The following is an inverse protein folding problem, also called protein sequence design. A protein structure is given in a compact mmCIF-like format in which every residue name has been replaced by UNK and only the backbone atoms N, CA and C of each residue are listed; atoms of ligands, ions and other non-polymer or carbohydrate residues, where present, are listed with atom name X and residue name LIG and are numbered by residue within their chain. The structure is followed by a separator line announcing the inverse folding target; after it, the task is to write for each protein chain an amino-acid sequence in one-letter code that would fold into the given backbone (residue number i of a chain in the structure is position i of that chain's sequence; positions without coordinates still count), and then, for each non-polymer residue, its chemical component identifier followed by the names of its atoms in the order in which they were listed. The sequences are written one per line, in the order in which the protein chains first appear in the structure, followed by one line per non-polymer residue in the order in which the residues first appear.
data_IF_404378879617
#
_entry.id   IF_404378879617
#
_cell.length_a   1.000
_cell.length_b   1.000
_cell.length_c   1.000
_cell.angle_alpha   90.00
_cell.angle_beta   90.00
_cell.angle_gamma   90.00
#
_symmetry.space_group_name_H-M   'P 1'
#
loop_
_entity.id
_entity.type
_entity.pdbx_description
1 polymer ?
#
# COMPACT_ATOMS: atom_id res chain seq x y z
N UNK A 1 33.30 -30.82 3.04
CA UNK A 1 31.81 -30.43 3.43
C UNK A 1 31.50 -29.28 4.07
N UNK A 2 31.51 -27.96 3.39
CA UNK A 2 31.46 -27.15 4.76
C UNK A 2 30.11 -26.58 4.48
N UNK A 3 29.57 -26.68 5.71
CA UNK A 3 27.95 -25.89 5.47
C UNK A 3 27.85 -24.32 5.52
N UNK A 4 27.66 -23.74 4.26
CA UNK A 4 27.64 -22.28 4.07
C UNK A 4 26.68 -22.58 5.05
N UNK A 5 26.69 -21.72 6.53
CA UNK A 5 25.41 -21.28 7.00
C UNK A 5 25.30 -20.18 6.49
N UNK A 6 24.27 -19.94 5.95
CA UNK A 6 23.51 -18.87 5.30
C UNK A 6 22.75 -17.76 6.27
N UNK A 7 23.71 -16.88 6.32
CA UNK A 7 23.46 -15.77 7.34
C UNK A 7 22.27 -15.01 6.84
N UNK A 8 20.90 -15.39 7.09
CA UNK A 8 19.69 -14.57 7.00
C UNK A 8 19.97 -13.46 8.37
N UNK A 9 19.50 -12.45 7.73
CA UNK A 9 19.54 -11.39 8.86
C UNK A 9 18.57 -11.55 9.75
N UNK A 10 18.99 -11.51 10.89
CA UNK A 10 17.95 -11.33 12.42
C UNK A 10 16.90 -10.89 11.86
N UNK A 11 15.62 -11.26 12.26
CA UNK A 11 14.63 -10.85 12.18
C UNK A 11 14.17 -9.94 13.21
N UNK A 12 14.05 -8.63 12.72
CA UNK A 12 14.29 -7.40 13.64
C UNK A 12 12.82 -7.70 14.44
N UNK A 13 12.83 -8.22 15.50
CA UNK A 13 11.35 -8.10 16.20
C UNK A 13 11.18 -6.16 16.94
N UNK A 14 10.26 -5.74 16.03
CA UNK A 14 10.24 -4.07 16.78
C UNK A 14 9.76 -4.06 17.99
N UNK A 15 10.19 -3.04 18.24
CA UNK A 15 9.75 -2.61 20.03
C UNK A 15 8.28 -2.60 19.68
N UNK A 16 7.41 -2.94 20.53
CA UNK A 16 6.07 -3.09 21.19
C UNK A 16 5.54 -1.41 20.75
N UNK A 17 4.16 -1.70 19.76
CA UNK A 17 3.89 -0.29 18.82
C UNK A 17 4.84 0.53 18.07
N UNK A 18 5.47 -0.34 17.28
CA UNK A 18 6.25 0.15 16.15
C UNK A 18 6.16 -1.01 15.10
N UNK A 19 5.23 -0.34 14.22
CA UNK A 19 5.04 -1.10 12.69
C UNK A 19 6.27 -1.37 12.32
N UNK A 20 6.57 -2.38 11.38
CA UNK A 20 7.75 -2.41 10.44
C UNK A 20 7.00 -1.58 9.25
N UNK A 21 7.72 -1.16 8.14
CA UNK A 21 7.33 -0.80 7.01
C UNK A 21 7.02 -2.15 6.25
N UNK A 22 6.12 -2.03 5.00
CA UNK A 22 6.09 -3.40 4.24
C UNK A 22 6.09 -2.62 2.85
N UNK A 23 7.18 -2.70 2.37
CA UNK A 23 7.87 -2.73 0.73
C UNK A 23 7.73 -3.55 -0.20
N UNK A 24 6.94 -4.68 0.41
CA UNK A 24 6.88 -5.57 -0.21
C UNK A 24 5.78 -5.89 -1.33
N UNK A 25 4.82 -5.62 -0.77
CA UNK A 25 3.09 -5.53 -1.28
C UNK A 25 2.01 -4.91 -0.54
N UNK A 26 2.95 -4.11 0.20
CA UNK A 26 1.50 -3.28 1.30
C UNK A 26 2.34 -1.50 1.23
N UNK A 27 3.23 -1.46 0.10
CA UNK A 27 3.29 0.33 0.21
C UNK A 27 3.18 0.74 -1.12
N UNK A 28 2.95 2.06 -1.34
CA UNK A 28 2.02 2.67 -1.90
C UNK A 28 2.43 2.91 -3.53
N UNK A 29 4.35 2.48 -3.10
CA UNK A 29 4.97 1.62 -5.35
C UNK A 29 3.93 0.67 -5.47
N UNK A 30 3.33 0.05 -4.60
CA UNK A 30 2.46 -1.19 -4.95
C UNK A 30 0.98 -0.77 -5.72
N UNK A 31 0.49 0.52 -5.61
CA UNK A 31 -0.51 0.77 -6.27
C UNK A 31 -0.77 1.21 -7.79
N UNK A 32 -0.03 1.36 -8.78
CA UNK A 32 0.42 1.22 -10.05
C UNK A 32 -0.23 -0.05 -10.54
N UNK A 33 0.91 -1.16 -10.42
CA UNK A 33 0.45 -2.73 -10.41
C UNK A 33 -0.60 -3.22 -10.24
N UNK A 34 -1.26 -2.39 -9.09
CA UNK A 34 -2.37 -3.21 -9.02
C UNK A 34 -3.57 -2.38 -9.73
N UNK A 35 -3.59 -1.56 -10.13
CA UNK A 35 -4.20 -0.97 -10.97
C UNK A 35 -4.36 -1.62 -12.39
N UNK A 36 -2.72 -1.69 -13.03
CA UNK A 36 -2.96 -2.88 -14.02
C UNK A 36 -3.16 -3.77 -14.06
N UNK A 37 -3.31 -4.49 -12.82
CA UNK A 37 -3.67 -5.77 -12.63
C UNK A 37 -5.39 -6.21 -12.64
N UNK A 38 -5.86 -5.07 -12.06
CA UNK A 38 -6.84 -4.97 -12.47
C UNK A 38 -7.95 -4.59 -13.73
N UNK A 39 -7.05 -3.30 -14.12
CA UNK A 39 -7.24 -3.20 -15.56
C UNK A 39 -7.02 -4.65 -16.70
N UNK A 40 -6.60 -5.54 -16.53
CA UNK A 40 -5.88 -6.74 -17.68
C UNK A 40 -5.24 -5.95 -18.35
N UNK A 41 -3.86 -5.36 -17.67
CA UNK A 41 -3.07 -4.80 -18.35
C UNK A 41 -1.68 -5.29 -17.86
N UNK A 42 -0.87 -5.57 -19.42
CA UNK A 42 1.19 -5.83 -18.56
C UNK A 42 1.15 -4.77 -17.58
N UNK A 43 2.05 -5.11 -17.01
CA UNK A 43 3.35 -3.97 -16.03
C UNK A 43 3.91 -4.60 -15.61
N UNK A 44 5.19 -4.09 -15.86
CA UNK A 44 6.75 -4.37 -15.05
C UNK A 44 6.90 -3.39 -14.19
N UNK A 45 6.84 -3.77 -12.84
CA UNK A 45 7.62 -3.31 -11.73
C UNK A 45 7.39 -4.11 -10.60
N UNK A 46 7.03 -3.60 -9.19
CA UNK A 46 6.64 -4.34 -8.19
C UNK A 46 5.45 -5.00 -7.87
N UNK A 47 5.27 -6.00 -6.79
CA UNK A 47 4.05 -7.08 -7.29
C UNK A 47 2.81 -5.77 -7.09
N UNK A 48 1.47 -6.64 -7.21
CA UNK A 48 0.26 -5.77 -6.74
C UNK A 48 0.30 -5.86 -5.18
N UNK A 49 -0.96 -4.70 -4.56
CA UNK A 49 -0.98 -5.07 -2.87
C UNK A 49 -1.07 -5.87 -3.17
N UNK A 50 -1.22 -6.86 -1.75
CA UNK A 50 -1.87 -7.85 -1.21
C UNK A 50 -3.29 -7.99 -1.40
N UNK A 51 -3.89 -9.24 -2.07
CA UNK A 51 -5.25 -9.49 -2.18
C UNK A 51 -6.71 -8.64 -1.33
N UNK A 52 -6.48 -8.25 -0.29
CA UNK A 52 -6.95 -7.75 0.94
C UNK A 52 -7.34 -6.46 0.41
N UNK A 53 -6.93 -6.00 -0.24
CA UNK A 53 -6.72 -4.31 -0.45
C UNK A 53 -6.81 -4.23 -1.91
N UNK A 54 -7.65 -5.15 -2.74
CA UNK A 54 -8.50 -4.88 -3.94
C UNK A 54 -9.19 -5.86 -4.22
N UNK A 55 -9.05 -7.14 -3.82
CA UNK A 55 -10.31 -7.77 -4.07
C UNK A 55 -11.60 -7.86 -4.20
N UNK A 56 -12.26 -7.17 -3.15
CA UNK A 56 -13.32 -6.96 -2.88
C UNK A 56 -14.32 -5.98 -3.38
N UNK A 57 -13.29 -5.24 -4.64
CA UNK A 57 -13.77 -4.41 -5.59
C UNK A 57 -14.52 -5.45 -6.83
N UNK A 58 -14.58 -6.81 -6.77
CA UNK A 58 -14.88 -7.61 -8.14
C UNK A 58 -14.30 -7.27 -9.27
N UNK A 59 -14.80 -8.07 -10.13
CA UNK A 59 -14.45 -8.15 -11.86
C UNK A 59 -15.00 -7.45 -12.70
N UNK A 60 -14.68 -7.05 -13.42
CA UNK A 60 -14.94 -6.43 -14.58
C UNK A 60 -14.58 -5.19 -14.58
N UNK A 61 -13.79 -4.60 -14.19
CA UNK A 61 -13.58 -2.74 -13.50
C UNK A 61 -12.88 -2.57 -15.06
N UNK A 62 -13.83 -1.54 -15.77
CA UNK A 62 -12.95 -0.62 -17.06
C UNK A 62 -11.92 0.62 -16.81
N UNK A 63 -12.80 1.33 -15.22
CA UNK A 63 -11.93 2.47 -14.85
C UNK A 63 -11.85 2.61 -13.55
N UNK A 64 -10.40 3.40 -13.24
CA UNK A 64 -10.12 3.09 -12.42
C UNK A 64 -9.63 5.02 -12.16
N UNK A 65 -10.03 4.94 -10.98
CA UNK A 65 -10.13 6.64 -10.48
C UNK A 65 -8.83 6.87 -9.54
N UNK A 66 -7.84 7.12 -9.48
CA UNK A 66 -6.87 7.29 -7.99
C UNK A 66 -6.90 8.73 -7.75
N UNK A 67 -7.49 8.51 -6.01
CA UNK A 67 -6.95 10.10 -5.32
C UNK A 67 -6.30 9.83 -4.86
N UNK A 68 -5.55 10.72 -4.66
CA UNK A 68 -3.96 10.93 -3.86
C UNK A 68 -4.31 12.14 -2.85
N UNK A 69 -3.74 12.25 -1.60
CA UNK A 69 -3.98 13.39 -0.72
C UNK A 69 -2.54 13.56 -0.11
N UNK A 70 -1.51 14.45 -0.27
CA UNK A 70 -0.61 14.66 0.19
C UNK A 70 -0.63 14.95 1.73
N UNK A 71 0.21 14.39 2.36
CA UNK A 71 0.91 13.97 3.38
C UNK A 71 -0.28 13.85 4.50
N UNK A 72 -1.32 12.94 4.14
CA UNK A 72 -2.74 12.39 4.56
C UNK A 72 -2.43 11.00 5.41
N UNK A 73 -2.16 11.23 6.52
CA UNK A 73 -1.72 10.18 7.45
C UNK A 73 -2.75 9.27 7.82
N UNK A 74 -2.60 7.98 8.37
CA UNK A 74 -4.21 7.38 8.90
C UNK A 74 -4.86 7.70 9.87
N UNK A 75 -3.87 8.66 10.91
CA UNK A 75 -4.63 9.02 11.97
C UNK A 75 -5.12 10.26 12.14
N UNK A 76 -5.19 11.06 10.79
CA UNK A 76 -5.80 12.14 10.10
C UNK A 76 -7.29 11.15 9.81
N UNK A 77 -7.73 9.93 9.42
CA UNK A 77 -8.83 9.29 9.38
C UNK A 77 -9.57 8.89 11.00
N UNK A 78 -10.42 9.99 11.27
CA UNK A 78 -11.25 9.45 12.28
C UNK A 78 -12.49 9.28 12.24
N UNK A 79 -12.75 7.91 12.48
CA UNK A 79 -14.51 7.59 12.41
C UNK A 79 -15.41 8.26 12.74
N UNK A 80 -15.17 8.88 14.02
CA UNK A 80 -15.90 9.63 15.33
C UNK A 80 -15.85 11.35 14.76
N UNK A 81 -14.98 11.73 13.68
CA UNK A 81 -15.07 13.11 13.24
C UNK A 81 -15.88 13.01 12.14
N UNK A 82 -17.23 13.41 11.44
CA UNK A 82 -18.35 13.98 10.94
C UNK A 82 -17.57 14.23 9.33
N UNK A 83 -16.12 15.02 9.57
CA UNK A 83 -15.54 15.38 8.31
C UNK A 83 -14.87 14.35 7.61
N UNK A 84 -14.66 13.10 8.37
CA UNK A 84 -13.48 12.10 8.36
C UNK A 84 -14.41 10.99 7.96
N UNK A 85 -15.72 10.98 8.48
CA UNK A 85 -16.77 10.12 8.32
C UNK A 85 -17.37 9.55 7.14
N UNK A 86 -17.15 10.89 6.17
CA UNK A 86 -17.88 11.19 5.38
C UNK A 86 -17.28 10.23 4.00
N UNK A 87 -15.91 10.21 4.26
CA UNK A 87 -14.56 9.97 3.01
C UNK A 87 -14.72 8.44 3.79
N UNK A 88 -15.16 7.67 4.57
CA UNK A 88 -14.87 6.11 4.71
C UNK A 88 -16.61 5.61 4.27
N UNK A 89 -17.51 6.61 4.18
CA UNK A 89 -19.20 6.27 4.08
C UNK A 89 -18.96 5.76 2.71
N UNK A 90 -19.50 4.86 2.88
CA UNK A 90 -19.42 3.69 1.41
C UNK A 90 -18.09 3.35 0.85
N UNK A 91 -17.19 3.26 1.83
CA UNK A 91 -16.01 2.44 1.61
C UNK A 91 -15.97 0.87 1.52
N UNK A 92 -15.42 0.13 0.80
CA UNK A 92 -15.53 -1.55 0.89
C UNK A 92 -13.97 -1.44 1.44
N UNK A 93 -13.13 -1.13 1.48
CA UNK A 93 -11.98 -1.13 1.53
C UNK A 93 -11.22 -0.19 2.64
N UNK A 94 -10.95 0.07 4.16
CA UNK A 94 -10.10 1.05 4.65
C UNK A 94 -9.22 0.20 4.74
N UNK A 95 -7.67 1.05 5.12
CA UNK A 95 -6.53 -0.25 5.59
C UNK A 95 -5.43 1.26 5.54
N UNK A 96 -3.95 0.64 6.11
CA UNK A 96 -2.81 1.56 5.93
C UNK A 96 -1.91 0.74 4.90
N UNK A 97 -1.52 1.65 4.14
CA UNK A 97 0.12 1.62 3.00
C UNK A 97 1.22 2.09 3.95
N UNK A 98 2.54 1.24 3.72
CA UNK A 98 4.07 1.91 3.98
C UNK A 98 4.00 3.37 2.80
N UNK A 99 4.02 3.96 2.76
CA UNK A 99 5.23 5.09 2.26
C UNK A 99 6.02 4.76 1.84
N UNK A 100 7.38 5.23 0.54
CA UNK A 100 8.19 4.95 0.41
C UNK A 100 9.25 5.82 1.17
N UNK A 101 10.40 5.48 0.72
CA UNK A 101 12.03 5.97 1.13
C UNK A 101 12.65 6.71 0.74
N UNK A 102 13.11 7.80 0.59
CA UNK A 102 12.56 9.18 2.08
C UNK A 102 11.07 8.99 1.46
N UNK A 103 9.86 9.23 2.66
CA UNK A 103 9.12 9.27 2.41
C UNK A 103 8.27 11.20 1.81
N UNK A 104 8.80 11.56 1.44
CA UNK A 104 8.26 13.15 0.72
C UNK A 104 7.78 13.09 -0.76
N UNK A 105 7.10 13.74 -0.61
CA UNK A 105 5.87 13.94 -1.72
C UNK A 105 6.44 13.83 -3.20
N UNK A 106 7.82 14.15 -3.85
CA UNK A 106 8.33 13.93 -5.05
C UNK A 106 8.96 12.29 -5.08
N UNK A 107 8.72 11.27 -4.20
CA UNK A 107 9.60 10.20 -3.95
C UNK A 107 8.27 9.64 -4.08
N UNK A 108 7.30 10.12 -2.85
CA UNK A 108 5.83 9.06 -3.12
C UNK A 108 5.16 9.18 -4.22
N UNK A 109 4.95 10.65 -5.34
CA UNK A 109 4.71 10.56 -6.55
C UNK A 109 5.23 9.88 -7.59
N UNK A 110 6.59 9.85 -7.67
CA UNK A 110 7.14 9.03 -8.98
C UNK A 110 7.02 7.28 -8.42
N UNK A 111 7.03 7.23 -7.31
CA UNK A 111 7.07 5.68 -7.30
C UNK A 111 5.42 4.92 -7.26
N UNK A 112 3.81 6.31 -7.66
CA UNK A 112 3.15 5.76 -8.01
C UNK A 112 2.69 5.35 -9.84
N UNK A 113 3.47 5.72 -10.71
CA UNK A 113 4.09 5.86 -11.92
C UNK A 113 5.15 5.12 -12.46
#
# INVERSE_FOLDING_TARGET
MNEQQTNAPAELTPPAGLTLPNYSDGSIANIAPTIAQILGVPFQGMPVLRSELWQPLGDDIQRVVLFLIDGFGKNLLRPDNPQTAAFTAGTEIIDQVTSVFPSTTVNAMSAVW
#
